data_IF_815727623573
#
_entry.id   IF_815727623573
#
_cell.length_a   1.000
_cell.length_b   1.000
_cell.length_c   1.000
_cell.angle_alpha   90.00
_cell.angle_beta   90.00
_cell.angle_gamma   90.00
#
_symmetry.space_group_name_H-M   'P 1'
#
loop_
_entity.id
_entity.type
_entity.pdbx_description
1 polymer ?
#
# COMPACT_ATOMS: atom_id res chain seq x y z
N UNK A 1 -21.76 -38.52 -12.54
CA UNK A 1 -23.04 -37.41 -11.87
C UNK A 1 -22.39 -36.34 -11.00
N UNK A 2 -21.78 -36.67 -9.72
CA UNK A 2 -21.50 -36.01 -8.73
C UNK A 2 -20.82 -34.33 -9.05
N UNK A 3 -19.76 -34.63 -9.72
CA UNK A 3 -18.59 -33.70 -10.29
C UNK A 3 -19.78 -32.07 -10.83
N UNK A 4 -20.47 -32.58 -12.17
CA UNK A 4 -21.26 -32.16 -13.02
C UNK A 4 -22.20 -30.80 -11.98
N UNK A 5 -22.73 -31.20 -11.08
CA UNK A 5 -23.71 -30.96 -9.99
C UNK A 5 -22.86 -29.75 -9.61
N UNK A 6 -21.66 -30.26 -8.84
CA UNK A 6 -20.89 -29.06 -8.13
C UNK A 6 -20.11 -28.01 -9.29
N UNK A 7 -19.82 -27.79 -10.68
CA UNK A 7 -19.59 -27.30 -11.26
C UNK A 7 -20.77 -26.53 -11.97
N UNK A 8 -22.19 -27.11 -11.80
CA UNK A 8 -23.19 -26.01 -11.84
C UNK A 8 -23.28 -25.22 -11.03
N UNK A 9 -23.21 -25.55 -9.66
CA UNK A 9 -23.63 -25.03 -7.98
C UNK A 9 -22.25 -23.83 -7.99
N UNK A 10 -20.82 -24.16 -8.43
CA UNK A 10 -20.34 -23.07 -8.83
C UNK A 10 -20.44 -21.57 -9.75
N UNK A 11 -21.58 -22.08 -10.56
CA UNK A 11 -21.66 -21.30 -12.02
C UNK A 11 -23.10 -20.80 -11.67
N UNK A 12 -23.82 -20.83 -10.53
CA UNK A 12 -25.02 -20.31 -10.08
C UNK A 12 -24.85 -18.57 -10.09
N UNK A 13 -25.80 -17.80 -10.41
CA UNK A 13 -25.35 -16.45 -10.78
C UNK A 13 -25.06 -15.78 -9.46
N UNK A 14 -25.62 -15.93 -7.91
CA UNK A 14 -25.32 -15.56 -6.55
C UNK A 14 -23.46 -16.09 -6.41
N UNK A 15 -22.98 -17.07 -6.92
CA UNK A 15 -21.52 -17.13 -6.95
C UNK A 15 -20.83 -16.33 -8.02
N UNK A 16 -21.53 -15.99 -9.27
CA UNK A 16 -20.46 -15.62 -10.26
C UNK A 16 -20.91 -13.73 -9.86
N UNK A 17 -22.27 -13.55 -8.91
CA UNK A 17 -22.25 -12.03 -8.60
C UNK A 17 -21.16 -11.96 -7.61
N UNK A 18 -20.82 -12.97 -6.76
CA UNK A 18 -19.98 -12.57 -5.47
C UNK A 18 -18.39 -12.54 -6.17
N UNK A 19 -18.33 -13.09 -7.12
CA UNK A 19 -16.99 -13.55 -7.60
C UNK A 19 -16.28 -12.16 -8.20
N UNK A 20 -17.41 -11.51 -8.58
CA UNK A 20 -17.12 -10.62 -9.62
C UNK A 20 -16.94 -9.14 -8.78
N UNK A 21 -17.71 -9.03 -7.64
CA UNK A 21 -18.06 -8.36 -6.68
C UNK A 21 -16.27 -7.97 -5.73
N UNK A 22 -16.01 -9.67 -5.67
CA UNK A 22 -14.21 -9.73 -4.79
C UNK A 22 -13.39 -9.01 -5.83
N UNK A 23 -13.57 -9.92 -7.15
CA UNK A 23 -12.58 -9.28 -7.94
C UNK A 23 -12.74 -7.68 -8.45
N UNK A 24 -13.73 -6.97 -8.23
CA UNK A 24 -13.65 -5.26 -8.20
C UNK A 24 -12.87 -4.90 -7.02
N UNK A 25 -12.90 -5.65 -5.45
CA UNK A 25 -12.64 -5.43 -4.51
C UNK A 25 -11.19 -5.25 -4.59
N UNK A 26 -10.51 -6.25 -4.90
CA UNK A 26 -9.44 -7.07 -5.04
C UNK A 26 -8.42 -6.21 -6.07
N UNK A 27 -8.86 -5.43 -7.49
CA UNK A 27 -8.11 -4.72 -8.34
C UNK A 27 -8.18 -3.16 -7.71
N UNK A 28 -9.98 -3.39 -6.86
CA UNK A 28 -9.14 -1.66 -5.98
C UNK A 28 -7.86 -1.68 -5.49
N UNK A 29 -7.98 -2.84 -3.96
CA UNK A 29 -7.11 -2.74 -3.28
C UNK A 29 -5.41 -2.94 -4.02
N UNK A 30 -5.48 -3.71 -5.52
CA UNK A 30 -4.09 -3.62 -5.89
C UNK A 30 -3.68 -2.52 -6.51
N UNK A 31 -4.65 -1.42 -6.67
CA UNK A 31 -3.80 -0.39 -7.65
C UNK A 31 -3.58 1.14 -6.62
N UNK A 32 -3.93 0.51 -5.06
CA UNK A 32 -3.36 1.66 -4.31
C UNK A 32 -1.87 1.27 -3.76
N UNK A 33 -1.69 2.57 -3.86
CA UNK A 33 0.12 2.45 -3.79
C UNK A 33 0.49 1.82 -2.27
N UNK A 34 1.39 0.96 -2.35
CA UNK A 34 2.08 -0.18 -1.00
C UNK A 34 3.14 0.76 -0.97
N UNK A 35 3.23 1.25 0.55
CA UNK A 35 4.37 1.68 1.48
C UNK A 35 6.01 1.02 0.86
N UNK A 36 6.44 1.42 0.57
CA UNK A 36 7.91 1.01 -0.07
C UNK A 36 9.30 2.00 0.57
N UNK A 37 9.99 0.79 1.61
CA UNK A 37 11.21 1.34 2.46
C UNK A 37 11.99 1.62 1.19
N UNK A 38 12.94 3.06 0.97
CA UNK A 38 14.31 3.15 0.33
C UNK A 38 15.30 3.70 1.15
N UNK A 39 15.41 3.32 2.00
CA UNK A 39 17.01 3.18 2.83
C UNK A 39 16.85 4.51 3.85
N UNK A 40 18.35 4.97 3.48
CA UNK A 40 18.69 6.10 4.26
C UNK A 40 18.12 7.34 3.61
N UNK A 41 17.65 8.53 4.00
CA UNK A 41 16.73 9.57 3.14
C UNK A 41 18.43 10.32 2.21
N UNK A 42 18.14 10.63 1.08
CA UNK A 42 19.13 11.75 0.54
C UNK A 42 18.41 12.68 -0.35
N UNK A 43 19.27 13.92 0.54
CA UNK A 43 19.12 15.39 0.15
C UNK A 43 18.89 15.57 -1.40
N UNK A 44 17.95 16.01 -1.78
CA UNK A 44 17.44 16.55 -3.36
C UNK A 44 17.31 15.53 -3.72
N UNK A 45 16.99 14.14 -3.68
CA UNK A 45 16.08 12.89 -4.25
C UNK A 45 14.64 13.41 -4.27
N UNK A 46 13.98 12.79 -5.34
CA UNK A 46 12.58 12.57 -6.04
C UNK A 46 11.58 11.37 -5.10
N UNK A 47 11.17 11.73 -3.86
CA UNK A 47 10.36 10.55 -3.24
C UNK A 47 9.16 10.29 -3.62
N UNK A 48 7.92 9.52 -3.58
CA UNK A 48 7.45 9.28 -4.50
C UNK A 48 6.21 9.49 -2.81
N UNK A 49 4.39 9.36 -3.02
CA UNK A 49 3.64 9.49 -1.71
C UNK A 49 4.15 7.70 -1.65
N UNK A 50 3.60 7.88 -0.11
CA UNK A 50 4.03 5.99 0.38
C UNK A 50 5.37 5.73 -0.06
N UNK A 51 6.36 6.78 -0.14
CA UNK A 51 7.98 6.48 0.47
C UNK A 51 7.97 6.47 1.67
N UNK A 52 9.02 5.23 2.13
CA UNK A 52 9.66 5.57 3.48
C UNK A 52 10.45 5.31 3.43
N UNK A 53 11.53 6.54 4.83
CA UNK A 53 13.02 6.73 4.43
C UNK A 53 13.57 7.02 5.92
N UNK A 54 14.81 6.28 6.39
CA UNK A 54 15.39 6.83 7.50
C UNK A 54 15.89 8.08 7.54
N UNK A 55 15.41 8.44 8.81
CA UNK A 55 16.73 10.33 8.85
C UNK A 55 16.67 10.06 10.05
N UNK A 56 17.85 10.97 10.53
CA UNK A 56 18.14 10.77 12.25
C UNK A 56 17.79 9.46 13.09
N UNK A 57 17.95 8.70 12.69
CA UNK A 57 17.52 7.42 13.48
C UNK A 57 15.66 7.34 13.38
N UNK A 58 15.72 8.02 12.91
CA UNK A 58 13.87 7.93 13.05
C UNK A 58 13.38 6.98 11.47
N UNK A 59 11.79 6.48 11.62
CA UNK A 59 11.31 6.30 10.36
C UNK A 59 10.18 7.23 9.79
N UNK A 60 10.12 7.34 8.97
CA UNK A 60 9.89 8.75 7.85
C UNK A 60 8.90 8.63 7.21
N UNK A 61 7.70 8.46 6.79
CA UNK A 61 6.77 8.36 5.36
C UNK A 61 6.53 9.71 5.19
N UNK A 62 6.21 9.65 3.69
CA UNK A 62 5.90 10.61 2.72
C UNK A 62 4.26 10.19 2.50
N UNK A 63 3.64 11.59 2.74
CA UNK A 63 2.32 11.08 2.52
C UNK A 63 2.00 12.34 1.20
N UNK A 64 2.83 12.67 0.47
CA UNK A 64 2.60 12.75 -1.44
C UNK A 64 4.19 12.82 -1.63
N UNK A 65 3.88 13.25 -2.83
CA UNK A 65 5.06 13.20 -3.88
C UNK A 65 5.90 14.52 -3.19
N UNK A 66 7.35 14.24 -3.11
CA UNK A 66 8.28 15.26 -2.37
C UNK A 66 9.69 14.97 -2.07
N UNK A 67 10.17 16.39 -2.96
CA UNK A 67 11.67 16.44 -2.44
C UNK A 67 12.05 16.92 -1.13
N UNK A 68 11.12 17.45 -0.21
CA UNK A 68 11.20 17.72 0.70
C UNK A 68 12.39 16.75 2.03
N UNK A 69 12.52 17.80 3.25
CA UNK A 69 13.47 16.96 3.89
C UNK A 69 12.91 16.24 5.23
N UNK A 70 12.80 14.61 6.03
CA UNK A 70 11.74 14.40 6.67
C UNK A 70 11.95 15.40 8.34
N UNK A 71 10.93 15.67 8.42
CA UNK A 71 10.69 16.50 9.75
C UNK A 71 10.93 17.84 9.86
N UNK A 72 11.13 18.40 8.29
CA UNK A 72 11.44 19.88 8.22
C UNK A 72 10.30 20.59 7.09
N UNK A 73 8.96 19.60 6.95
CA UNK A 73 7.97 20.29 6.04
C UNK A 73 7.21 18.85 6.21
N UNK A 74 5.51 19.22 5.64
CA UNK A 74 4.82 18.57 6.40
C UNK A 74 4.35 17.42 5.31
N UNK A 75 5.12 17.56 4.45
CA UNK A 75 5.15 16.60 3.01
C UNK A 75 5.54 14.78 3.75
N UNK A 76 6.34 14.85 5.04
CA UNK A 76 6.52 13.67 5.50
C UNK A 76 5.80 13.94 7.33
N UNK A 77 5.58 12.49 7.95
CA UNK A 77 4.69 12.08 8.44
C UNK A 77 5.68 10.87 9.11
N UNK A 78 6.07 11.63 11.03
CA UNK A 78 6.66 10.41 11.67
C UNK A 78 6.16 9.23 12.16
N UNK A 79 6.94 7.74 11.44
CA UNK A 79 5.97 6.78 11.76
C UNK A 79 6.60 6.31 13.27
N UNK A 80 7.88 6.22 13.65
CA UNK A 80 8.74 5.68 14.70
C UNK A 80 9.94 6.67 15.14
N UNK A 81 10.12 7.30 16.26
CA UNK A 81 10.90 8.04 16.81
C UNK A 81 12.09 6.95 17.05
N UNK A 82 12.98 7.46 16.93
CA UNK A 82 14.86 6.53 17.51
C UNK A 82 14.13 6.28 18.33
N UNK A 83 14.63 5.06 18.97
CA UNK A 83 14.45 4.55 20.41
C UNK A 83 13.33 3.93 20.90
N UNK A 84 12.15 4.04 20.13
CA UNK A 84 10.84 3.78 20.59
C UNK A 84 10.52 2.79 19.57
N UNK A 85 11.30 1.81 19.31
CA UNK A 85 10.49 0.11 18.70
C UNK A 85 10.19 -0.29 19.43
#
# INVERSE_FOLDING_TARGET
>A
MVVTTIKRALQGPLVKDRFELLEKRVAELESRPLPTYLGVHRAGAHYKACSMTTRSGSLWFATEDTTGTPGTDTTWRLIVKKGQA
#
